data_IF_468919719415
#
_entry.id   IF_468919719415
#
_cell.length_a   1.000
_cell.length_b   1.000
_cell.length_c   1.000
_cell.angle_alpha   90.00
_cell.angle_beta   90.00
_cell.angle_gamma   90.00
#
_symmetry.space_group_name_H-M   'P 1'
#
loop_
_entity.id
_entity.type
_entity.pdbx_description
1 polymer ?
#
# COMPACT_ATOMS: atom_id res chain seq x y z
N UNK A 1 11.93 2.30 -11.44
CA UNK A 1 13.33 1.89 -12.54
C UNK A 1 13.28 2.58 -14.10
N UNK A 2 12.34 2.52 -14.62
CA UNK A 2 12.12 3.29 -16.07
C UNK A 2 12.39 4.31 -16.15
N UNK A 3 12.27 5.21 -15.24
CA UNK A 3 12.96 6.48 -15.48
C UNK A 3 14.32 6.49 -15.24
N UNK A 4 14.90 6.20 -14.17
CA UNK A 4 16.44 5.85 -14.18
C UNK A 4 16.98 4.95 -15.37
N UNK A 5 16.65 3.84 -15.87
CA UNK A 5 16.92 3.40 -17.43
C UNK A 5 16.77 5.11 -18.36
N UNK A 6 15.99 5.61 -18.82
CA UNK A 6 15.65 6.53 -19.65
C UNK A 6 17.17 7.13 -19.41
N UNK A 7 17.63 8.02 -18.06
CA UNK A 7 18.36 8.79 -17.85
C UNK A 7 19.37 8.04 -17.73
N UNK A 8 20.06 6.80 -17.75
CA UNK A 8 20.91 6.00 -17.89
C UNK A 8 21.11 6.06 -19.71
N UNK A 9 20.09 5.65 -20.27
CA UNK A 9 20.19 5.59 -22.03
C UNK A 9 20.74 6.94 -22.70
N UNK A 10 20.07 8.01 -22.05
CA UNK A 10 20.32 9.56 -22.59
C UNK A 10 21.80 9.34 -21.92
N UNK A 11 22.21 9.43 -20.81
CA UNK A 11 23.99 9.38 -20.64
C UNK A 11 25.13 8.93 -21.20
N UNK A 12 24.51 7.73 -21.56
CA UNK A 12 25.17 7.04 -22.29
C UNK A 12 25.04 7.28 -23.92
N UNK A 13 24.36 7.40 -24.19
CA UNK A 13 24.44 8.04 -25.86
C UNK A 13 25.14 9.22 -26.14
N UNK A 14 25.04 10.14 -24.92
CA UNK A 14 25.81 11.68 -25.10
C UNK A 14 27.15 10.76 -24.80
N UNK A 15 27.18 10.11 -24.16
CA UNK A 15 28.99 10.09 -24.03
C UNK A 15 29.18 8.98 -25.33
N UNK A 16 28.56 8.08 -25.62
CA UNK A 16 28.92 7.39 -27.00
C UNK A 16 29.37 8.45 -27.81
N UNK A 17 28.72 9.10 -28.27
CA UNK A 17 28.52 10.65 -29.24
C UNK A 17 29.84 11.24 -28.47
N UNK A 18 30.02 11.19 -27.89
CA UNK A 18 31.31 12.15 -27.76
C UNK A 18 32.53 11.33 -27.82
N UNK A 19 32.53 10.26 -27.28
CA UNK A 19 33.48 9.29 -27.42
C UNK A 19 33.61 9.27 -29.23
N UNK A 20 32.79 9.56 -30.09
CA UNK A 20 32.85 9.06 -31.23
C UNK A 20 32.84 7.44 -31.80
N UNK A 21 31.96 6.98 -31.09
CA UNK A 21 31.61 5.40 -31.49
C UNK A 21 30.44 5.14 -31.63
N UNK A 22 29.44 6.00 -31.36
CA UNK A 22 27.97 6.07 -32.57
C UNK A 22 28.19 7.39 -33.00
N UNK A 23 27.97 7.50 -34.70
CA UNK A 23 27.40 7.97 -35.39
C UNK A 23 26.08 9.33 -34.90
N UNK A 24 26.53 10.36 -35.11
CA UNK A 24 25.36 11.90 -34.84
C UNK A 24 24.47 11.28 -34.69
N UNK A 25 23.80 11.34 -36.37
CA UNK A 25 22.46 10.85 -36.63
C UNK A 25 21.65 9.67 -35.29
N UNK A 26 21.97 8.24 -35.18
CA UNK A 26 21.23 7.85 -34.84
C UNK A 26 21.83 7.91 -33.22
N UNK A 27 22.78 8.70 -32.80
CA UNK A 27 22.76 8.61 -31.23
C UNK A 27 21.94 9.96 -31.00
N UNK A 28 21.69 10.81 -31.80
CA UNK A 28 20.80 11.79 -31.56
C UNK A 28 19.44 11.79 -31.73
N UNK A 29 19.06 10.58 -32.24
CA UNK A 29 17.72 9.92 -32.91
C UNK A 29 17.28 9.35 -31.21
N UNK A 30 18.31 8.56 -30.78
CA UNK A 30 18.02 7.97 -29.35
C UNK A 30 18.14 8.81 -28.26
N UNK A 31 18.62 10.08 -28.21
CA UNK A 31 19.06 10.92 -27.06
C UNK A 31 17.73 11.94 -26.80
N UNK A 32 17.45 12.16 -27.91
CA UNK A 32 15.71 12.86 -28.61
C UNK A 32 14.70 11.76 -28.01
N UNK A 33 15.06 10.81 -28.13
CA UNK A 33 13.66 9.96 -27.79
C UNK A 33 13.40 9.83 -26.29
N UNK A 34 14.81 9.26 -25.65
CA UNK A 34 14.92 9.52 -24.28
C UNK A 34 14.15 10.38 -23.35
N UNK A 35 14.53 11.48 -23.89
CA UNK A 35 14.33 12.72 -23.71
C UNK A 35 12.64 13.06 -24.04
N UNK A 36 12.03 12.86 -24.61
CA UNK A 36 10.81 12.89 -25.04
C UNK A 36 9.80 12.05 -24.10
N UNK A 37 10.53 10.92 -24.02
CA UNK A 37 9.66 9.82 -23.28
C UNK A 37 9.75 10.38 -21.57
N UNK A 38 10.69 10.91 -21.73
CA UNK A 38 11.02 11.83 -19.69
C UNK A 38 10.04 12.70 -19.99
N UNK A 39 9.94 13.68 -20.96
CA UNK A 39 8.85 14.94 -20.46
C UNK A 39 7.66 14.44 -21.00
N UNK A 40 7.25 13.68 -21.72
CA UNK A 40 5.95 12.71 -21.82
C UNK A 40 5.38 12.57 -20.16
N UNK A 41 6.57 11.25 -19.61
CA UNK A 41 6.02 11.23 -18.73
C UNK A 41 5.86 12.21 -17.62
N UNK A 42 6.57 13.28 -17.31
CA UNK A 42 6.22 14.07 -16.40
C UNK A 42 5.47 15.05 -17.03
N UNK A 43 4.76 14.67 -18.11
CA UNK A 43 3.30 15.73 -18.29
C UNK A 43 2.11 14.98 -18.15
N UNK A 44 2.24 13.82 -17.89
CA UNK A 44 1.32 12.74 -17.82
C UNK A 44 1.19 12.34 -16.42
N UNK A 45 2.20 12.57 -15.58
CA UNK A 45 1.87 12.41 -14.13
C UNK A 45 1.63 13.74 -13.61
N UNK A 46 1.85 14.96 -14.20
CA UNK A 46 1.76 16.13 -13.69
C UNK A 46 0.19 16.66 -13.90
N UNK A 47 -0.64 16.32 -15.06
CA UNK A 47 -1.91 16.20 -15.35
C UNK A 47 -3.04 15.40 -14.79
N UNK A 48 -2.71 13.94 -14.46
CA UNK A 48 -3.40 13.12 -13.47
C UNK A 48 -3.26 13.92 -12.22
N UNK A 49 -1.81 14.50 -11.22
CA UNK A 49 -2.08 15.59 -10.24
C UNK A 49 -3.12 16.54 -10.56
N UNK A 50 -2.77 17.38 -11.56
CA UNK A 50 -3.79 18.54 -11.75
C UNK A 50 -5.67 18.06 -11.94
N UNK A 51 -6.00 17.15 -12.41
CA UNK A 51 -7.08 16.40 -12.50
C UNK A 51 -7.54 16.23 -11.05
N UNK A 52 -6.42 15.60 -10.35
CA UNK A 52 -7.37 15.03 -9.04
C UNK A 52 -7.51 16.62 -8.16
N UNK A 53 -6.55 17.61 -7.80
CA UNK A 53 -6.64 18.48 -7.40
C UNK A 53 -7.63 19.27 -7.63
N UNK A 54 -7.81 19.88 -9.47
CA UNK A 54 -9.50 20.29 -9.50
C UNK A 54 -10.77 19.23 -8.94
N UNK A 55 -10.52 18.23 -8.98
CA UNK A 55 -11.52 17.71 -8.70
C UNK A 55 -11.72 17.68 -7.12
N UNK A 56 -10.46 17.16 -6.67
CA UNK A 56 -10.37 18.04 -5.20
C UNK A 56 -11.30 18.95 -4.43
N UNK A 57 -10.84 19.90 -5.46
CA UNK A 57 -11.82 21.50 -5.16
C UNK A 57 -12.64 21.84 -5.39
N UNK A 58 -13.24 21.23 -6.87
CA UNK A 58 -14.65 21.15 -7.11
C UNK A 58 -15.61 20.16 -6.14
N UNK A 59 -15.06 19.26 -5.33
CA UNK A 59 -16.05 18.43 -4.33
C UNK A 59 -15.86 18.85 -2.75
N UNK A 60 -14.91 19.77 -3.16
CA UNK A 60 -14.77 20.88 -2.19
C UNK A 60 -13.65 19.88 -0.56
N UNK A 61 -13.21 18.96 -0.69
CA UNK A 61 -12.59 17.73 -0.21
C UNK A 61 -11.04 18.37 0.54
N UNK A 62 -11.10 18.21 1.41
CA UNK A 62 -10.15 17.98 2.55
C UNK A 62 -9.05 17.20 1.87
N UNK A 63 -9.20 15.94 1.11
CA UNK A 63 -8.18 15.18 1.04
C UNK A 63 -8.41 14.14 -0.68
N UNK A 64 -7.93 14.82 -1.69
CA UNK A 64 -7.83 13.57 -2.76
C UNK A 64 -7.14 12.76 -3.27
N UNK A 65 -7.12 11.54 -3.88
CA UNK A 65 -6.43 10.48 -4.29
C UNK A 65 -6.78 9.19 -5.41
N UNK A 66 -5.80 9.02 -6.18
CA UNK A 66 -6.11 7.69 -7.27
C UNK A 66 -5.48 6.86 -6.28
N UNK A 67 -6.19 5.34 -6.33
CA UNK A 67 -5.82 4.53 -6.01
C UNK A 67 -6.49 2.76 -6.79
N UNK A 68 -5.73 1.97 -6.78
CA UNK A 68 -5.96 1.00 -7.65
C UNK A 68 -6.91 -0.30 -6.55
N UNK A 69 -7.95 -0.38 -7.01
CA UNK A 69 -8.94 -1.18 -6.37
C UNK A 69 -8.43 -2.95 -6.54
N UNK A 70 -7.94 -3.60 -5.39
CA UNK A 70 -7.90 -4.97 -5.42
C UNK A 70 -8.87 -5.72 -4.95
N UNK A 71 -9.62 -5.55 -4.28
CA UNK A 71 -10.61 -6.47 -3.44
C UNK A 71 -12.16 -5.21 -3.10
N UNK A 72 -13.11 -6.09 -2.35
CA UNK A 72 -14.14 -5.39 -1.95
C UNK A 72 -15.07 -4.47 -2.28
N UNK A 73 -15.08 -3.88 -3.34
CA UNK A 73 -15.72 -3.27 -4.48
C UNK A 73 -16.35 -3.82 -5.67
N UNK A 74 -17.91 -3.82 -6.00
CA UNK A 74 -18.20 -4.41 -7.43
C UNK A 74 -17.27 -3.77 -8.49
N UNK A 75 -16.43 -3.07 -8.47
CA UNK A 75 -15.74 -2.51 -9.60
C UNK A 75 -15.04 -3.87 -10.17
N UNK A 76 -14.58 -4.04 -11.35
CA UNK A 76 -13.44 -4.86 -11.53
C UNK A 76 -11.93 -4.96 -10.88
N UNK A 77 -11.55 -5.96 -10.43
CA UNK A 77 -10.23 -5.17 -9.74
C UNK A 77 -8.83 -4.97 -10.56
N UNK A 78 -8.63 -3.84 -10.29
CA UNK A 78 -7.38 -3.83 -11.26
C UNK A 78 -8.29 -2.35 -11.64
N UNK A 79 -8.89 -1.36 -11.72
CA UNK A 79 -9.50 -0.38 -11.86
C UNK A 79 -8.97 1.20 -10.62
N UNK A 80 -8.54 2.04 -11.33
CA UNK A 80 -8.37 3.12 -10.85
C UNK A 80 -9.61 3.49 -10.44
N UNK A 81 -9.63 4.34 -8.57
CA UNK A 81 -10.59 4.72 -7.71
C UNK A 81 -9.82 5.63 -7.80
N UNK A 82 -10.57 7.06 -7.67
CA UNK A 82 -10.87 8.17 -6.86
C UNK A 82 -11.25 8.05 -5.75
N UNK A 83 -10.33 8.58 -4.60
CA UNK A 83 -11.19 8.43 -3.56
C UNK A 83 -11.09 10.07 -3.14
N UNK A 84 -11.61 10.85 -2.24
CA UNK A 84 -11.94 12.05 -1.60
C UNK A 84 -12.40 11.78 -0.14
N UNK A 85 -11.55 12.64 0.84
CA UNK A 85 -12.68 12.99 2.01
C UNK A 85 -12.96 14.29 2.20
N UNK A 86 -14.63 14.26 1.80
CA UNK A 86 -14.70 15.80 2.44
C UNK A 86 -15.04 16.42 3.38
N UNK A 87 -15.86 17.52 3.67
CA UNK A 87 -15.10 18.82 5.16
C UNK A 87 -16.38 17.81 5.90
N UNK A 88 -17.27 17.38 5.53
CA UNK A 88 -17.92 16.65 6.24
C UNK A 88 -18.12 15.32 6.67
N UNK A 89 -16.56 15.02 6.80
CA UNK A 89 -16.12 13.25 7.32
C UNK A 89 -16.38 12.31 6.25
N UNK A 90 -16.98 12.12 4.96
CA UNK A 90 -17.86 11.41 4.31
C UNK A 90 -16.17 10.78 3.28
N UNK A 91 -16.11 9.79 3.19
CA UNK A 91 -16.01 9.43 2.23
C UNK A 91 -16.24 8.77 0.63
N UNK A 92 -15.49 9.62 -0.29
CA UNK A 92 -16.51 9.58 -1.79
C UNK A 92 -15.20 8.31 -2.45
N UNK A 93 -15.58 7.32 -2.93
CA UNK A 93 -15.62 6.44 -4.01
C UNK A 93 -16.18 6.12 -4.96
N UNK A 94 -14.93 7.24 -6.41
CA UNK A 94 -15.46 7.48 -7.60
C UNK A 94 -14.79 6.15 -8.51
N UNK A 95 -15.32 5.10 -8.86
CA UNK A 95 -14.66 4.25 -9.53
C UNK A 95 -14.94 4.50 -11.23
N UNK A 96 -15.50 5.88 -12.08
CA UNK A 96 -15.27 6.05 -13.21
C UNK A 96 -17.03 6.03 -13.66
N UNK A 97 -17.72 4.80 -13.11
CA UNK A 97 -19.10 4.12 -13.44
C UNK A 97 -19.86 4.49 -12.37
N UNK A 98 -19.51 4.71 -11.23
CA UNK A 98 -20.22 4.74 -10.04
C UNK A 98 -19.59 5.45 -8.60
N UNK A 99 -20.21 6.73 -8.36
CA UNK A 99 -20.10 7.65 -6.59
C UNK A 99 -20.60 6.80 -5.93
N UNK A 100 -19.87 6.13 -5.17
CA UNK A 100 -20.25 5.93 -3.51
C UNK A 100 -19.95 6.92 -2.35
N UNK A 101 -20.69 7.37 -1.39
CA UNK A 101 -20.35 8.01 -0.31
C UNK A 101 -20.37 7.39 1.07
N UNK A 102 -19.35 7.19 1.64
CA UNK A 102 -19.09 6.51 3.07
C UNK A 102 -19.20 7.17 4.15
N UNK A 103 -19.92 7.25 4.85
CA UNK A 103 -19.34 8.18 5.97
C UNK A 103 -18.29 7.78 7.36
N UNK A 104 -17.61 8.27 7.13
CA UNK A 104 -16.45 7.87 8.44
C UNK A 104 -16.58 7.03 9.37
N UNK A 105 -18.14 7.27 10.19
CA UNK A 105 -18.30 6.86 10.95
C UNK A 105 -19.11 5.57 10.92
N UNK A 106 -19.02 5.23 9.75
CA UNK A 106 -19.60 3.73 8.77
C UNK A 106 -18.19 2.49 8.57
N UNK A 107 -17.13 3.79 8.56
CA UNK A 107 -15.69 2.65 8.77
C UNK A 107 -15.78 2.76 9.74
N UNK A 108 -15.14 1.79 9.97
CA UNK A 108 -14.33 0.64 11.83
C UNK A 108 -13.34 1.02 11.99
N UNK A 109 -12.27 0.83 11.02
CA UNK A 109 -10.81 0.41 10.89
C UNK A 109 -10.36 1.55 9.65
N UNK A 110 -9.15 2.12 9.59
CA UNK A 110 -8.63 1.83 8.08
C UNK A 110 -7.51 1.12 8.19
N UNK A 111 -6.92 0.52 7.49
CA UNK A 111 -5.61 -0.35 7.59
C UNK A 111 -4.82 0.21 6.48
N UNK A 112 -3.30 0.61 6.79
CA UNK A 112 -2.18 1.20 5.90
C UNK A 112 -0.68 0.49 5.92
N UNK A 113 -0.70 -0.43 5.33
CA UNK A 113 0.54 -1.53 5.07
C UNK A 113 0.93 -1.28 3.85
N UNK A 114 2.27 -2.12 3.78
CA UNK A 114 2.88 -2.40 2.21
C UNK A 114 2.67 -3.45 1.67
N UNK A 115 2.50 -3.99 0.93
CA UNK A 115 2.01 -5.19 -0.11
C UNK A 115 2.59 -6.15 0.75
N UNK A 116 4.38 -6.19 0.52
CA UNK A 116 5.11 -7.27 1.60
C UNK A 116 4.69 -7.55 2.70
N UNK A 117 4.04 -6.84 3.27
CA UNK A 117 3.29 -7.25 4.68
C UNK A 117 2.21 -8.58 4.53
N UNK A 118 1.42 -8.44 3.81
CA UNK A 118 0.56 -9.54 2.98
C UNK A 118 1.31 -10.85 2.86
N UNK A 119 2.12 -10.98 2.09
CA UNK A 119 3.28 -11.84 1.81
C UNK A 119 3.91 -13.03 2.91
N UNK A 120 3.96 -11.73 3.63
CA UNK A 120 5.15 -11.96 4.91
C UNK A 120 4.35 -12.80 6.18
N UNK A 121 2.97 -12.56 6.20
CA UNK A 121 2.21 -12.71 7.81
C UNK A 121 0.49 -13.71 6.57
N UNK A 122 0.03 -14.16 7.61
CA UNK A 122 -0.88 -14.99 7.58
C UNK A 122 -2.17 -14.35 7.65
N UNK A 123 -3.48 -14.58 7.50
CA UNK A 123 -4.54 -13.76 7.49
C UNK A 123 -4.73 -13.28 8.63
N UNK A 124 -4.52 -14.50 9.38
CA UNK A 124 -5.14 -14.29 11.29
C UNK A 124 -4.06 -13.21 12.23
N UNK A 125 -3.08 -13.50 11.60
CA UNK A 125 -1.69 -12.50 11.80
C UNK A 125 -2.52 -11.35 11.32
N UNK A 126 -2.47 -11.07 10.80
CA UNK A 126 -2.95 -9.76 9.67
C UNK A 126 -4.10 -8.89 10.40
N UNK A 127 -4.93 -9.85 10.15
CA UNK A 127 -6.22 -9.47 10.90
C UNK A 127 -6.23 -8.97 12.77
N UNK A 128 -5.64 -9.70 13.15
CA UNK A 128 -4.96 -9.19 14.55
C UNK A 128 -4.17 -8.27 14.40
N UNK A 129 -3.24 -7.65 13.49
CA UNK A 129 -2.58 -6.77 13.85
C UNK A 129 -3.75 -5.50 13.28
N UNK A 130 -4.28 -5.43 12.11
CA UNK A 130 -5.15 -4.53 11.66
C UNK A 130 -6.80 -4.15 13.19
N UNK A 131 -6.22 -5.57 14.03
CA UNK A 131 -7.66 -5.33 14.83
C UNK A 131 -8.79 -5.78 14.13
N UNK A 132 -9.15 -6.81 13.33
CA UNK A 132 -10.37 -7.17 12.42
C UNK A 132 -11.09 -8.18 13.61
N UNK A 133 -11.90 -8.03 14.11
CA UNK A 133 -13.10 -9.31 14.80
C UNK A 133 -13.36 -10.49 13.97
N UNK A 134 -13.17 -10.26 12.67
CA UNK A 134 -13.08 -11.47 11.97
C UNK A 134 -12.24 -12.68 11.26
N UNK A 135 -12.90 -13.10 10.20
CA UNK A 135 -11.55 -13.73 9.78
C UNK A 135 -11.42 -13.21 8.08
N UNK A 136 -10.40 -12.31 8.39
CA UNK A 136 -10.07 -11.06 6.97
C UNK A 136 -9.58 -12.24 5.96
N UNK A 137 -10.01 -11.97 4.53
CA UNK A 137 -9.44 -13.39 4.06
C UNK A 137 -8.73 -12.26 2.40
N UNK A 138 -7.27 -11.97 2.70
CA UNK A 138 -6.80 -11.69 1.34
C UNK A 138 -6.10 -12.28 0.38
N UNK A 139 -6.41 -13.00 0.29
CA UNK A 139 -6.39 -14.10 -0.98
C UNK A 139 -6.67 -13.57 -2.16
N UNK A 140 -6.98 -12.78 -2.48
CA UNK A 140 -7.50 -12.00 -3.64
C UNK A 140 -6.02 -11.01 -3.81
N UNK A 141 -5.99 -10.50 -2.28
CA UNK A 141 -4.86 -9.32 -2.33
C UNK A 141 -3.54 -10.28 -2.74
N UNK A 142 -3.52 -11.41 -2.51
CA UNK A 142 -2.14 -11.85 -2.73
C UNK A 142 -1.81 -12.43 -4.12
N UNK A 143 -3.23 -13.29 -4.38
CA UNK A 143 -3.31 -13.15 -6.18
C UNK A 143 -3.25 -11.90 -7.27
N UNK A 144 -3.37 -11.13 -6.35
CA UNK A 144 -3.03 -9.67 -7.35
C UNK A 144 -1.78 -9.39 -7.12
N UNK A 145 -0.70 -9.51 -5.93
CA UNK A 145 0.41 -9.06 -5.70
C UNK A 145 1.31 -10.22 -6.47
N UNK A 146 0.72 -11.56 -6.79
CA UNK A 146 1.70 -12.50 -7.32
C UNK A 146 1.80 -11.88 -8.74
N UNK A 147 0.52 -11.64 -9.60
CA UNK A 147 0.62 -11.10 -10.46
C UNK A 147 0.72 -9.37 -10.99
N UNK A 148 1.44 -9.00 -9.87
CA UNK A 148 1.84 -7.55 -9.61
C UNK A 148 3.03 -7.47 -8.63
N UNK A 149 4.48 -7.97 -8.80
CA UNK A 149 5.21 -7.90 -8.13
C UNK A 149 5.90 -6.89 -7.68
N UNK A 150 5.72 -5.74 -8.44
CA UNK A 150 6.18 -4.27 -8.41
C UNK A 150 5.81 -3.59 -7.29
N UNK A 151 4.28 -4.10 -6.76
CA UNK A 151 2.98 -3.47 -5.75
C UNK A 151 3.86 -3.93 -4.00
N UNK A 152 4.60 -4.96 -4.36
CA UNK A 152 4.65 -5.44 -3.15
C UNK A 152 5.79 -3.83 -2.14
N UNK A 153 6.40 -2.90 -2.71
CA UNK A 153 7.20 -2.15 -2.33
C UNK A 153 6.21 -0.90 -1.71
N UNK A 154 4.95 -0.73 -2.44
CA UNK A 154 3.71 0.29 -2.34
C UNK A 154 3.00 -0.01 -1.17
N UNK A 155 2.61 1.34 -0.85
CA UNK A 155 1.61 1.53 0.42
C UNK A 155 0.10 0.38 0.04
N UNK A 156 -0.36 -0.49 0.68
CA UNK A 156 -2.26 -0.32 0.75
C UNK A 156 -2.72 -0.01 1.69
N UNK A 157 -3.94 0.58 1.23
CA UNK A 157 -4.75 1.08 1.92
C UNK A 157 -5.97 -0.05 2.36
N UNK A 158 -6.63 -0.14 3.33
CA UNK A 158 -7.36 -1.14 3.79
C UNK A 158 -8.55 -1.10 4.51
N UNK A 159 -9.85 -0.55 4.13
CA UNK A 159 -11.11 -0.14 4.60
C UNK A 159 -11.65 -1.07 5.47
N UNK A 160 -12.37 -0.96 6.20
CA UNK A 160 -13.14 -2.21 6.91
C UNK A 160 -14.16 -1.42 7.52
N UNK A 161 -14.95 -2.02 7.32
CA UNK A 161 -16.57 -1.15 7.27
C UNK A 161 -17.22 -1.86 8.74
N UNK A 162 -17.93 -0.95 9.10
CA UNK A 162 -19.33 -1.24 9.92
C UNK A 162 -20.21 -2.41 9.97
N UNK A 163 -20.92 -1.97 8.87
CA UNK A 163 -21.63 -2.73 8.25
C UNK A 163 -21.24 -3.08 6.59
N UNK A 164 -21.43 -4.27 6.48
CA UNK A 164 -21.64 -4.45 4.72
C UNK A 164 -22.18 -3.41 4.22
N UNK A 165 -21.14 -3.31 2.93
CA UNK A 165 -21.01 -1.99 1.99
C UNK A 165 -22.93 -2.28 1.04
N UNK A 166 -22.70 -3.43 1.02
CA UNK A 166 -24.62 -3.76 0.03
C UNK A 166 -25.13 -5.00 0.58
N UNK A 167 -26.26 -5.77 0.07
CA UNK A 167 -26.51 -6.75 0.62
C UNK A 167 -26.21 -7.93 -0.64
N UNK A 168 -25.93 -7.61 -1.19
CA UNK A 168 -25.67 -8.32 -2.83
C UNK A 168 -23.95 -8.34 -3.39
N UNK A 169 -22.75 -7.53 -2.03
CA UNK A 169 -21.89 -7.72 -2.52
C UNK A 169 -21.21 -7.46 -0.50
N UNK A 170 -21.11 -8.88 0.04
CA UNK A 170 -20.43 -9.03 1.14
C UNK A 170 -19.20 -8.85 0.76
N UNK A 171 -19.19 -7.41 1.48
CA UNK A 171 -17.46 -6.96 1.25
C UNK A 171 -17.28 -5.99 2.57
N UNK A 172 -16.75 -6.84 4.01
CA UNK A 172 -16.66 -6.29 5.09
C UNK A 172 -15.35 -5.52 4.98
N UNK A 173 -14.36 -5.98 4.13
CA UNK A 173 -13.46 -4.96 3.48
C UNK A 173 -12.96 -4.31 1.88
N UNK A 174 -12.51 -3.42 1.66
CA UNK A 174 -12.33 -3.25 0.20
C UNK A 174 -10.83 -2.36 0.88
N UNK A 175 -9.70 -3.10 -0.25
CA UNK A 175 -8.05 -2.91 -0.79
C UNK A 175 -7.79 -2.59 -1.63
N UNK A 176 -7.36 -1.38 -1.47
CA UNK A 176 -6.59 -0.40 -2.65
C UNK A 176 -5.06 -0.34 -2.74
N UNK A 177 -4.37 -0.15 -3.85
CA UNK A 177 -3.10 0.06 -3.65
C UNK A 177 -2.50 1.24 -4.42
N UNK A 178 -1.90 1.97 -3.57
CA UNK A 178 -1.04 3.22 -4.05
C UNK A 178 -0.23 2.65 -5.27
N UNK A 179 -0.61 2.01 -5.82
CA UNK A 179 0.51 0.96 -7.15
C UNK A 179 1.48 2.51 -8.03
N UNK A 180 0.71 3.53 -8.14
CA UNK A 180 1.25 4.59 -9.07
C UNK A 180 1.80 5.60 -8.31
N UNK A 181 2.15 5.50 -6.94
CA UNK A 181 1.93 6.39 -6.00
C UNK A 181 1.25 8.04 -6.04
N UNK A 182 0.24 7.71 -7.06
CA UNK A 182 -0.74 9.62 -7.08
C UNK A 182 -1.73 8.77 -5.69
N UNK A 183 -1.67 8.08 -4.77
CA UNK A 183 -2.84 8.20 -3.99
C UNK A 183 -2.00 9.28 -2.46
N UNK A 184 -0.88 9.58 -2.44
CA UNK A 184 -0.32 10.25 -1.67
C UNK A 184 -0.86 9.96 -0.13
N UNK A 185 -0.81 8.44 0.19
CA UNK A 185 -1.30 8.05 1.41
C UNK A 185 -0.80 8.41 2.93
N UNK A 186 0.51 8.81 2.37
CA UNK A 186 0.56 9.37 4.30
C UNK A 186 0.37 10.58 4.57
N UNK A 187 -0.47 11.68 3.46
CA UNK A 187 -1.20 12.89 3.65
C UNK A 187 -2.51 12.23 4.36
N UNK A 188 -3.09 11.07 3.80
CA UNK A 188 -4.36 10.95 4.24
C UNK A 188 -4.26 10.29 5.64
N UNK A 189 -3.37 9.54 5.89
CA UNK A 189 -2.97 9.09 7.55
C UNK A 189 -3.16 10.30 8.29
N UNK A 190 -2.23 11.21 8.10
CA UNK A 190 -2.07 12.39 8.84
C UNK A 190 -3.34 13.10 9.01
N UNK A 191 -4.38 12.78 8.41
CA UNK A 191 -5.71 14.07 8.75
C UNK A 191 -6.55 13.07 10.20
N UNK A 192 -6.81 14.39 10.54
CA UNK A 192 -6.87 13.75 12.44
C UNK A 192 -8.72 12.78 12.24
N UNK A 193 -9.31 12.91 11.39
CA UNK A 193 -10.19 12.11 11.18
C UNK A 193 -10.41 10.81 10.71
N UNK A 194 -9.09 10.64 9.61
CA UNK A 194 -8.53 9.40 9.46
C UNK A 194 -7.26 8.40 10.49
N UNK A 195 -6.95 9.06 11.15
CA UNK A 195 -5.76 8.85 11.84
C UNK A 195 -6.36 8.22 13.28
N UNK A 196 -7.45 8.61 13.83
CA UNK A 196 -8.30 8.12 15.03
C UNK A 196 -8.40 6.57 14.89
N UNK A 197 -8.82 6.58 13.49
CA UNK A 197 -9.51 4.81 12.75
C UNK A 197 -8.42 4.25 12.16
N UNK A 198 -7.20 4.97 12.17
CA UNK A 198 -6.19 4.23 11.38
C UNK A 198 -5.18 3.34 12.05
N UNK A 199 -4.34 1.95 11.67
CA UNK A 199 -3.53 0.90 11.92
C UNK A 199 -2.76 1.18 10.83
N UNK A 200 -1.34 1.69 10.86
CA UNK A 200 -0.04 1.71 10.37
C UNK A 200 0.42 0.79 10.54
N UNK A 201 1.02 -0.39 9.62
CA UNK A 201 1.84 -1.34 9.74
C UNK A 201 2.85 -1.12 8.96
N UNK A 202 4.10 -1.00 9.76
CA UNK A 202 5.66 0.08 9.15
C UNK A 202 5.94 -1.30 8.43
N UNK A 203 7.16 -0.87 7.47
CA UNK A 203 7.85 -1.72 6.73
C UNK A 203 8.41 -2.61 7.58
N UNK A 204 8.77 -3.95 7.64
CA UNK A 204 9.67 -4.68 8.13
C UNK A 204 11.29 -4.72 7.41
N UNK A 205 11.47 -3.15 7.11
CA UNK A 205 13.18 -3.51 7.50
C UNK A 205 14.07 -3.85 8.66
N UNK A 206 14.06 -5.33 8.25
CA UNK A 206 15.03 -6.43 8.87
C UNK A 206 15.12 -5.77 10.25
N UNK A 207 14.30 -6.12 11.40
CA UNK A 207 14.64 -6.07 12.82
C UNK A 207 15.73 -7.49 12.96
N UNK A 208 16.84 -7.44 12.53
CA UNK A 208 18.05 -8.08 12.69
C UNK A 208 18.23 -8.07 14.37
N UNK A 209 18.12 -6.62 15.21
CA UNK A 209 18.50 -6.77 16.64
C UNK A 209 18.03 -7.56 17.48
N UNK A 210 17.04 -7.94 17.74
CA UNK A 210 15.79 -8.13 18.70
C UNK A 210 15.61 -9.93 18.55
N UNK A 211 16.13 -10.58 17.51
CA UNK A 211 16.15 -12.29 17.91
C UNK A 211 16.66 -12.60 19.44
N UNK A 212 17.78 -11.75 19.69
CA UNK A 212 18.35 -12.27 20.81
C UNK A 212 17.59 -12.07 22.44
N UNK A 213 16.68 -11.57 22.78
CA UNK A 213 16.18 -10.66 23.71
C UNK A 213 14.65 -12.01 23.97
N UNK A 214 14.18 -12.36 22.36
CA UNK A 214 13.01 -13.76 22.46
C UNK A 214 13.24 -14.59 22.83
N UNK A 215 14.30 -14.94 22.13
CA UNK A 215 14.78 -16.53 22.75
C UNK A 215 15.33 -16.50 24.19
N UNK A 216 16.20 -15.13 25.13
CA UNK A 216 16.60 -15.62 26.59
C UNK A 216 15.64 -15.48 26.64
N UNK A 217 14.39 -15.04 27.08
CA UNK A 217 13.20 -15.04 27.76
C UNK A 217 12.06 -16.80 27.86
N UNK A 218 12.52 -17.52 26.75
CA UNK A 218 12.18 -18.33 26.17
C UNK A 218 13.17 -19.76 26.73
N UNK A 219 14.00 -19.34 27.25
CA UNK A 219 15.44 -20.49 27.31
C UNK A 219 15.02 -20.26 29.19
N UNK A 220 14.91 -18.97 29.54
CA UNK A 220 14.68 -18.69 31.07
C UNK A 220 13.88 -19.14 31.85
N UNK A 221 12.51 -19.18 31.18
CA UNK A 221 11.54 -19.69 31.54
C UNK A 221 11.73 -21.40 31.78
N UNK A 222 12.19 -22.12 30.50
CA UNK A 222 12.27 -23.47 30.70
C UNK A 222 13.41 -24.38 31.60
N UNK A 223 14.10 -23.03 31.54
CA UNK A 223 15.32 -23.60 33.09
C UNK A 223 14.58 -23.72 34.33
N UNK A 224 13.64 -22.07 34.39
CA UNK A 224 13.17 -22.71 35.89
C UNK A 224 11.89 -23.41 36.22
N UNK A 225 10.99 -24.13 34.77
CA UNK A 225 10.17 -25.32 35.19
C UNK A 225 11.20 -26.74 35.54
N UNK A 226 12.08 -26.47 34.91
CA UNK A 226 13.25 -27.83 34.80
C UNK A 226 13.17 -27.61 36.61
N UNK A 227 13.73 -26.66 37.09
CA UNK A 227 14.45 -27.02 38.06
C UNK A 227 13.62 -27.16 39.75
N UNK A 228 11.61 -26.62 39.00
CA UNK A 228 10.97 -26.61 40.09
C UNK A 228 10.17 -28.26 40.03
N UNK A 229 10.33 -28.94 39.00
CA UNK A 229 9.91 -30.11 38.74
C UNK A 229 10.91 -31.46 39.36
N UNK A 230 12.40 -30.48 39.74
CA UNK A 230 13.32 -31.65 40.06
C UNK A 230 12.99 -31.75 41.52
N UNK A 231 12.49 -30.35 41.86
CA UNK A 231 13.04 -30.36 43.51
C UNK A 231 11.58 -31.03 44.26
N UNK A 232 10.28 -30.96 43.67
CA UNK A 232 8.94 -31.66 43.64
C UNK A 232 9.72 -32.87 44.46
N UNK A 233 9.89 -33.73 43.08
CA UNK A 233 10.42 -34.83 43.23
C UNK A 233 11.42 -35.60 44.16
N UNK A 234 12.49 -34.56 45.18
CA UNK A 234 13.16 -34.81 46.28
C UNK A 234 12.12 -34.57 47.70
N UNK A 235 10.72 -34.14 47.63
CA UNK A 235 10.18 -34.36 48.76
C UNK A 235 9.18 -35.38 49.19
N UNK A 236 9.42 -36.33 48.22
CA UNK A 236 8.55 -37.58 48.26
C UNK A 236 9.62 -38.48 48.91
N UNK A 237 10.38 -38.47 49.67
CA UNK A 237 10.28 -39.85 50.37
C UNK A 237 10.44 -39.66 51.42
#
# INVERSE_FOLDING_TARGET
MLVAALITLFLATVVLIWQGTLPLVPGFVLAATALAALLWRIVFFTQIRHSIRKETRARKAKWGGELLVITGLSSLIGMHCRLFITRQDVLILDDGASERAIHLDDIRRIGLFYGETVDRLNDVQLGELLKIEGNPHFSAVRAWLSRNPGARKNLMLAIIFQKPLNDLVYSEMAVFSDFTDTGNLKAFASRPEVAVKLVFIPHSRKNKRNKKTVQSLSQSSRLLKSKSEVKRRKGQI
#
